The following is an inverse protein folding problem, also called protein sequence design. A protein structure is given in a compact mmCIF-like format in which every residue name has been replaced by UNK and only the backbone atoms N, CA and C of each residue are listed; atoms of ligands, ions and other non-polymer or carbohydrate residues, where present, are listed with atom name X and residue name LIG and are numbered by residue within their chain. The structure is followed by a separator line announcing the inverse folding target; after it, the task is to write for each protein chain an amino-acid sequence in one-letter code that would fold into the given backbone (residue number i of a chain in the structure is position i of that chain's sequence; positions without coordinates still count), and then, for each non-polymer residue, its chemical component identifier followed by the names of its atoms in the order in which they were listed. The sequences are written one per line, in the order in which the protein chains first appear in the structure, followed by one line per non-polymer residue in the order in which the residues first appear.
data_IF_999681531161
#
_entry.id   IF_999681531161
#
_cell.length_a   1.000
_cell.length_b   1.000
_cell.length_c   1.000
_cell.angle_alpha   90.00
_cell.angle_beta   90.00
_cell.angle_gamma   90.00
#
_symmetry.space_group_name_H-M   'P 1'
#
loop_
_entity.id
_entity.type
_entity.pdbx_description
1 polymer ?
#
# COMPACT_ATOMS: atom_id res chain seq x y z
N UNK A 1 13.06 -9.30 22.55
CA UNK A 1 11.37 -9.88 22.58
C UNK A 1 11.09 -9.48 20.62
N UNK A 2 11.51 -8.61 20.23
CA UNK A 2 11.55 -8.20 18.96
C UNK A 2 12.92 -9.57 18.23
N UNK A 3 13.68 -10.04 18.26
CA UNK A 3 14.26 -10.84 18.09
C UNK A 3 13.72 -12.22 17.65
N UNK A 4 12.67 -12.70 17.97
CA UNK A 4 11.82 -13.66 17.65
C UNK A 4 11.35 -13.63 16.40
N UNK A 5 10.83 -12.49 16.01
CA UNK A 5 9.74 -12.01 14.53
C UNK A 5 11.23 -12.24 13.43
N UNK A 6 12.44 -11.90 13.54
CA UNK A 6 12.88 -12.39 12.67
C UNK A 6 13.75 -13.29 12.10
N UNK A 7 13.26 -14.47 12.78
CA UNK A 7 13.71 -15.98 12.63
C UNK A 7 13.05 -16.54 11.89
N UNK A 8 12.56 -16.10 11.76
CA UNK A 8 11.13 -16.67 11.03
C UNK A 8 10.98 -15.85 9.76
N UNK A 9 11.28 -16.79 8.65
CA UNK A 9 11.10 -15.90 7.18
C UNK A 9 9.96 -17.36 6.28
N UNK A 10 9.83 -16.52 5.43
CA UNK A 10 9.05 -17.24 4.15
C UNK A 10 7.64 -17.27 4.42
N UNK A 11 6.82 -18.34 4.33
CA UNK A 11 4.90 -18.71 4.60
C UNK A 11 4.91 -18.68 6.12
N UNK A 12 5.66 -19.17 7.01
CA UNK A 12 5.40 -19.25 8.16
C UNK A 12 5.78 -17.68 8.82
N UNK A 13 6.18 -16.86 8.65
CA UNK A 13 6.22 -15.12 8.73
C UNK A 13 4.84 -14.44 8.41
N UNK A 14 4.25 -14.89 7.04
CA UNK A 14 2.51 -14.70 6.72
C UNK A 14 1.97 -15.14 7.07
N UNK A 15 1.86 -16.70 7.75
CA UNK A 15 0.68 -17.22 8.84
C UNK A 15 0.60 -16.41 9.56
N UNK A 16 1.78 -16.66 10.81
CA UNK A 16 2.11 -15.58 11.95
C UNK A 16 1.53 -14.11 11.98
N UNK A 17 1.17 -13.69 11.08
CA UNK A 17 1.09 -11.86 10.61
C UNK A 17 -0.01 -12.10 10.60
N UNK A 18 -0.79 -12.95 10.22
CA UNK A 18 -2.67 -13.28 9.47
C UNK A 18 -2.70 -13.27 10.62
N UNK A 19 -2.38 -14.81 11.50
CA UNK A 19 -2.28 -14.77 13.46
C UNK A 19 -2.70 -13.86 14.04
N UNK A 20 -2.12 -12.94 14.33
CA UNK A 20 -2.09 -11.87 14.81
C UNK A 20 -3.00 -10.70 14.38
N UNK A 21 -3.23 -10.55 13.24
CA UNK A 21 -4.33 -9.74 12.69
C UNK A 21 -5.75 -10.67 13.33
N UNK A 22 -6.03 -11.79 13.27
CA UNK A 22 -7.44 -12.34 13.45
C UNK A 22 -7.26 -12.22 15.03
N UNK A 23 -6.63 -12.40 15.69
CA UNK A 23 -6.33 -12.25 17.02
C UNK A 23 -6.76 -10.79 17.53
N UNK A 24 -5.93 -9.71 16.68
CA UNK A 24 -6.79 -8.37 16.87
C UNK A 24 -7.92 -8.01 16.65
N UNK A 25 -8.29 -8.62 15.29
CA UNK A 25 -10.39 -8.84 14.86
C UNK A 25 -11.10 -9.48 16.33
N UNK A 26 -10.58 -10.48 16.70
CA UNK A 26 -11.36 -11.11 17.84
C UNK A 26 -11.61 -10.56 18.95
N UNK A 27 -10.23 -9.96 19.42
CA UNK A 27 -10.12 -8.93 20.46
C UNK A 27 -10.95 -7.24 20.59
N UNK A 28 -11.23 -7.23 19.31
CA UNK A 28 -11.51 -5.96 18.90
C UNK A 28 -13.54 -6.15 19.24
N UNK A 29 -13.89 -7.36 18.78
CA UNK A 29 -15.03 -8.04 18.79
C UNK A 29 -15.34 -8.02 20.43
N UNK A 30 -14.43 -8.68 20.89
CA UNK A 30 -14.79 -8.75 22.15
C UNK A 30 -15.14 -7.31 22.92
N UNK A 31 -14.48 -6.35 22.96
CA UNK A 31 -14.54 -5.12 23.72
C UNK A 31 -15.21 -4.20 22.85
N UNK A 32 -16.46 -4.31 22.36
CA UNK A 32 -17.21 -3.74 22.26
C UNK A 32 -17.72 -2.56 22.74
N UNK A 33 -17.21 -2.31 24.05
CA UNK A 33 -17.51 -0.80 24.71
C UNK A 33 -16.63 0.30 24.23
N UNK A 34 -15.48 -0.37 23.81
CA UNK A 34 -14.39 1.13 23.40
C UNK A 34 -14.81 0.97 21.67
N UNK A 35 -14.68 -0.62 21.10
CA UNK A 35 -14.63 -0.67 19.53
C UNK A 35 -15.64 -0.40 18.64
N UNK A 36 -17.02 -0.16 19.74
CA UNK A 36 -18.09 -0.70 19.03
C UNK A 36 -18.58 -1.79 18.02
N UNK A 37 -17.71 -3.12 18.53
CA UNK A 37 -17.34 -4.16 17.84
C UNK A 37 -18.15 -4.19 15.92
N UNK A 38 -19.10 -4.98 15.81
CA UNK A 38 -19.39 -5.03 14.34
C UNK A 38 -20.18 -3.63 13.54
N UNK A 39 -20.87 -3.02 14.52
CA UNK A 39 -21.73 -1.38 14.67
C UNK A 39 -20.61 -0.73 13.83
N UNK A 40 -19.18 -0.56 14.61
CA UNK A 40 -18.15 0.40 14.74
C UNK A 40 -18.82 1.45 15.60
N UNK A 41 -17.38 2.55 15.55
CA UNK A 41 -16.92 3.59 16.32
C UNK A 41 -17.64 4.89 15.22
N UNK A 42 -18.85 5.23 14.85
CA UNK A 42 -18.95 6.76 14.00
C UNK A 42 -19.42 7.80 14.80
N UNK A 43 -19.53 8.92 13.88
CA UNK A 43 -20.13 10.32 14.71
C UNK A 43 -18.85 11.43 15.42
N UNK A 44 -17.29 10.79 14.95
CA UNK A 44 -16.83 11.30 15.91
C UNK A 44 -16.53 12.96 15.34
N UNK A 45 -16.14 13.84 16.17
CA UNK A 45 -16.13 15.31 15.93
C UNK A 45 -14.85 15.57 15.11
N UNK A 46 -15.06 15.85 13.54
CA UNK A 46 -13.61 15.86 12.63
C UNK A 46 -13.30 16.97 13.35
N UNK A 47 -11.72 16.93 13.92
CA UNK A 47 -11.26 17.68 14.66
C UNK A 47 -11.37 19.06 14.09
N UNK A 48 -11.17 20.57 13.70
CA UNK A 48 -10.90 21.58 13.62
C UNK A 48 -9.02 21.57 13.81
N UNK A 49 -8.38 21.57 12.60
CA UNK A 49 -7.11 22.20 12.40
C UNK A 49 -7.09 23.30 13.02
N UNK A 50 -6.75 23.60 14.41
CA UNK A 50 -6.72 25.39 14.21
C UNK A 50 -4.60 25.52 14.70
N UNK A 51 -4.28 25.74 13.39
CA UNK A 51 -3.02 26.39 13.39
C UNK A 51 -2.96 27.51 14.55
N UNK A 52 -2.43 28.34 15.45
CA UNK A 52 -2.64 29.29 15.42
C UNK A 52 -1.59 30.15 14.69
N UNK A 53 -2.35 31.24 14.28
CA UNK A 53 -1.25 32.24 13.42
C UNK A 53 -1.73 32.18 12.01
N UNK A 54 -1.84 30.89 11.31
CA UNK A 54 -1.73 30.53 10.18
C UNK A 54 -3.71 30.47 9.21
N UNK A 55 -4.46 29.53 9.72
CA UNK A 55 -5.37 28.69 9.22
C UNK A 55 -6.35 27.90 10.04
N UNK A 56 -7.35 28.65 10.27
CA UNK A 56 -8.27 27.73 10.76
C UNK A 56 -8.90 26.89 9.76
N UNK A 57 -8.47 25.80 9.36
CA UNK A 57 -9.28 24.86 8.42
C UNK A 57 -10.40 23.67 9.32
N UNK A 58 -11.74 24.20 9.08
CA UNK A 58 -12.54 23.35 9.35
C UNK A 58 -12.68 22.22 8.29
N UNK A 59 -12.49 21.42 8.96
CA UNK A 59 -12.31 19.85 8.14
C UNK A 59 -13.76 19.38 7.97
N UNK A 60 -14.65 19.90 9.06
CA UNK A 60 -16.16 19.19 8.23
C UNK A 60 -16.86 19.61 6.69
N UNK A 61 -16.22 20.60 5.90
CA UNK A 61 -16.15 20.35 5.06
C UNK A 61 -15.51 19.73 4.31
N UNK A 62 -16.33 18.77 2.55
CA UNK A 62 -15.63 17.41 2.31
C UNK A 62 -14.40 18.29 1.17
N UNK A 63 -14.72 19.45 0.90
CA UNK A 63 -13.72 20.24 -0.12
C UNK A 63 -12.11 20.06 0.39
N UNK A 64 -12.50 20.69 1.27
CA UNK A 64 -11.41 20.93 2.84
C UNK A 64 -10.69 19.89 3.05
N UNK A 65 -11.53 18.84 3.49
CA UNK A 65 -10.61 17.81 3.61
C UNK A 65 -10.21 16.78 2.46
N UNK A 66 -10.50 17.15 1.15
CA UNK A 66 -10.13 15.99 0.01
C UNK A 66 -8.74 17.44 -0.25
N UNK A 67 -8.24 18.28 -0.49
CA UNK A 67 -7.40 19.12 -0.20
C UNK A 67 -6.46 18.66 1.00
N UNK A 68 -6.76 18.98 2.46
CA UNK A 68 -5.85 18.01 2.92
C UNK A 68 -5.09 16.82 3.15
N UNK A 69 -6.27 15.68 2.31
CA UNK A 69 -5.73 14.42 2.33
C UNK A 69 -5.28 14.44 1.19
N UNK A 70 -5.05 14.97 -0.18
CA UNK A 70 -3.97 14.96 -1.16
C UNK A 70 -2.70 15.45 -0.50
N UNK A 71 -2.64 16.61 -0.08
CA UNK A 71 -1.27 16.78 0.58
C UNK A 71 -0.91 16.16 1.87
N UNK A 72 -1.82 15.42 2.42
CA UNK A 72 -0.52 14.07 3.42
C UNK A 72 -0.43 13.09 3.17
N UNK A 73 -0.97 12.34 1.39
CA UNK A 73 -0.79 11.76 0.85
C UNK A 73 0.18 12.03 -0.07
N UNK A 74 0.64 13.01 -0.62
CA UNK A 74 1.48 13.54 -1.41
C UNK A 74 2.73 13.57 -0.47
N UNK A 75 2.89 14.18 0.23
CA UNK A 75 3.83 14.10 1.49
C UNK A 75 4.23 12.58 1.97
N UNK A 76 3.15 11.81 2.16
CA UNK A 76 3.94 10.56 2.68
C UNK A 76 4.61 9.89 1.13
N UNK A 77 3.63 9.87 0.65
CA UNK A 77 4.46 9.35 -1.04
C UNK A 77 6.12 9.81 -0.69
N UNK A 78 6.18 11.46 -0.79
CA UNK A 78 7.18 12.22 -0.75
C UNK A 78 8.11 11.62 -0.02
N UNK A 79 8.11 11.07 1.01
CA UNK A 79 8.77 10.86 1.96
C UNK A 79 9.25 9.20 1.67
N UNK A 80 8.26 8.73 1.47
CA UNK A 80 9.11 6.93 1.27
C UNK A 80 9.69 6.99 -0.31
N UNK A 81 9.56 7.90 -0.72
CA UNK A 81 10.07 8.15 -2.07
C UNK A 81 11.69 8.71 -1.79
N UNK A 82 12.18 9.71 -0.66
CA UNK A 82 12.81 9.94 -0.10
C UNK A 82 14.10 8.66 0.31
N UNK A 83 13.37 8.36 1.05
CA UNK A 83 13.80 6.71 1.87
C UNK A 83 13.86 5.97 1.17
N UNK A 84 13.62 5.55 0.17
CA UNK A 84 14.31 4.30 -0.79
C UNK A 84 15.20 4.50 -1.63
N UNK A 85 15.81 6.51 -1.39
CA UNK A 85 16.95 6.41 -2.26
C UNK A 85 18.13 6.69 -1.06
N UNK A 86 17.66 6.81 0.03
CA UNK A 86 19.00 6.47 1.26
C UNK A 86 19.86 5.49 0.83
N UNK A 87 20.66 5.45 1.82
CA UNK A 87 21.55 3.95 1.86
C UNK A 87 20.86 3.02 2.03
N UNK A 88 20.31 2.97 3.33
CA UNK A 88 19.24 2.26 4.11
C UNK A 88 17.96 1.66 3.79
N UNK A 89 17.59 2.53 2.64
CA UNK A 89 16.72 2.12 1.72
C UNK A 89 17.32 0.75 0.28
N UNK A 90 18.24 1.22 0.11
CA UNK A 90 19.39 0.60 -1.07
C UNK A 90 19.28 -1.13 -0.32
N UNK A 91 19.73 -0.94 1.04
CA UNK A 91 19.91 -2.01 1.61
C UNK A 91 19.09 -3.04 1.42
N UNK A 92 17.83 -2.27 2.30
CA UNK A 92 16.10 -3.11 2.06
C UNK A 92 16.15 -3.60 0.74
N UNK A 93 16.16 -3.19 -0.71
CA UNK A 93 15.91 -3.54 -1.84
C UNK A 93 16.62 -5.13 -1.75
N UNK A 94 18.52 -4.54 -1.99
CA UNK A 94 19.57 -5.53 -1.83
C UNK A 94 19.22 -6.81 -0.69
N UNK A 95 18.48 -6.82 0.33
CA UNK A 95 17.69 -7.93 1.40
C UNK A 95 16.67 -8.55 0.72
N UNK A 96 16.15 -7.84 -0.29
CA UNK A 96 15.11 -8.17 -1.24
C UNK A 96 15.03 -9.26 -2.10
N UNK A 97 16.68 -9.15 -2.66
CA UNK A 97 17.05 -9.67 -3.93
C UNK A 97 17.96 -10.55 -3.25
N UNK A 98 18.43 -10.93 -2.11
CA UNK A 98 19.32 -11.52 -1.61
C UNK A 98 19.74 -11.74 -0.36
N UNK A 99 19.04 -11.99 0.86
CA UNK A 99 18.85 -11.66 2.09
C UNK A 99 20.41 -12.11 2.50
N UNK A 100 21.11 -13.60 2.28
CA UNK A 100 22.39 -13.66 2.93
C UNK A 100 23.57 -13.40 2.27
N UNK A 101 23.62 -12.99 1.12
CA UNK A 101 24.40 -11.91 0.63
C UNK A 101 24.94 -10.91 1.55
N UNK A 102 23.69 -10.02 1.99
CA UNK A 102 23.81 -8.72 2.68
C UNK A 102 24.01 -8.80 3.93
N UNK A 103 24.17 -10.66 4.76
CA UNK A 103 24.33 -10.74 6.17
C UNK A 103 25.83 -11.12 6.00
N UNK A 104 25.89 -11.35 4.89
CA UNK A 104 27.57 -11.73 4.47
C UNK A 104 28.28 -10.60 4.26
N UNK A 105 28.24 -9.51 4.33
CA UNK A 105 28.61 -8.48 4.11
C UNK A 105 28.10 -7.15 5.31
N UNK A 106 28.01 -8.16 6.09
CA UNK A 106 27.81 -7.46 7.84
C UNK A 106 26.63 -6.49 8.15
N UNK A 107 25.79 -6.32 7.50
CA UNK A 107 24.21 -6.00 7.40
C UNK A 107 23.74 -6.82 8.67
N UNK A 108 22.96 -6.37 9.83
CA UNK A 108 22.15 -7.26 10.33
C UNK A 108 20.67 -7.19 9.63
N UNK A 109 20.70 -7.97 8.62
CA UNK A 109 19.25 -8.56 7.93
C UNK A 109 17.84 -8.49 9.01
N UNK A 110 18.24 -8.69 10.11
CA UNK A 110 16.85 -8.75 10.76
C UNK A 110 16.29 -7.54 11.68
N UNK A 111 17.31 -6.92 11.70
CA UNK A 111 16.91 -5.57 12.31
C UNK A 111 16.45 -4.53 11.33
N UNK A 112 17.24 -4.31 9.77
CA UNK A 112 16.70 -3.82 8.98
C UNK A 112 15.38 -3.88 8.70
N UNK A 113 14.87 -5.62 8.78
CA UNK A 113 13.72 -6.23 8.11
C UNK A 113 12.81 -5.68 9.36
N UNK A 114 13.00 -5.42 10.90
CA UNK A 114 12.29 -4.83 11.80
C UNK A 114 11.93 -3.10 11.31
N UNK A 115 12.96 -2.57 11.37
CA UNK A 115 12.57 -0.94 10.89
C UNK A 115 11.67 -0.95 9.86
N UNK A 116 12.04 -1.62 8.77
CA UNK A 116 11.32 -1.58 7.39
C UNK A 116 9.67 -1.63 7.87
N UNK A 117 9.14 -2.74 8.95
CA UNK A 117 8.19 -2.97 8.73
C UNK A 117 7.56 -2.51 10.07
N UNK A 118 7.76 -1.56 10.66
CA UNK A 118 7.72 -0.53 11.74
C UNK A 118 7.25 0.82 10.71
N UNK A 119 8.06 1.52 9.66
CA UNK A 119 7.87 2.43 8.98
C UNK A 119 6.64 1.88 7.64
N UNK A 120 6.53 0.90 7.89
CA UNK A 120 5.55 0.36 6.56
C UNK A 120 3.89 0.38 7.75
N UNK A 121 4.05 0.13 8.79
CA UNK A 121 3.55 0.36 9.97
C UNK A 121 2.46 1.51 10.29
N UNK A 122 3.67 2.55 9.92
CA UNK A 122 3.12 3.98 10.82
C UNK A 122 2.60 4.56 8.83
N UNK A 123 3.43 4.07 8.34
CA UNK A 123 2.25 4.47 6.77
C UNK A 123 1.43 3.99 6.56
N UNK A 124 0.88 3.17 7.21
CA UNK A 124 -0.69 2.36 7.07
C UNK A 124 -1.29 2.98 8.06
N UNK A 125 -0.87 3.15 9.02
CA UNK A 125 -1.61 3.82 10.25
C UNK A 125 -2.09 5.73 9.96
N UNK A 126 -1.42 5.88 8.71
CA UNK A 126 -1.49 7.35 8.44
C UNK A 126 -3.25 7.07 7.31
N UNK A 127 -2.17 6.34 6.39
CA UNK A 127 -3.85 6.21 5.71
C UNK A 127 -4.80 5.62 5.97
N UNK A 128 -4.82 4.47 6.88
CA UNK A 128 -6.34 4.05 8.10
C UNK A 128 -6.93 5.02 8.62
N UNK A 129 -5.84 6.20 9.22
CA UNK A 129 -6.18 7.28 9.92
C UNK A 129 -7.60 8.51 8.63
N UNK A 130 -6.57 8.55 7.57
CA UNK A 130 -7.61 9.55 7.04
C UNK A 130 -8.67 8.42 5.76
N UNK A 131 -8.63 7.23 6.22
CA UNK A 131 -9.69 6.89 5.89
C UNK A 131 -11.15 6.75 6.55
N UNK A 132 -10.30 6.11 8.00
CA UNK A 132 -11.85 6.78 8.99
C UNK A 132 -12.25 8.02 9.16
N UNK A 133 -11.56 9.06 8.27
CA UNK A 133 -12.35 10.51 8.73
C UNK A 133 -13.04 10.77 7.68
N UNK A 134 -12.88 9.93 6.32
CA UNK A 134 -13.34 10.08 5.32
C UNK A 134 -14.66 9.20 4.95
N UNK A 135 -14.80 8.33 6.05
CA UNK A 135 -15.66 7.62 5.89
C UNK A 135 -16.76 7.87 7.11
N UNK A 136 -16.39 8.73 8.29
CA UNK A 136 -17.07 9.15 9.53
C UNK A 136 -17.35 7.71 10.70
N UNK A 137 -17.05 6.44 9.96
CA UNK A 137 -17.22 5.60 10.42
C UNK A 137 -15.86 4.44 10.40
N UNK A 138 -15.53 3.43 11.86
CA UNK A 138 -14.93 3.16 12.06
C UNK A 138 -15.22 1.35 12.66
N UNK A 139 -15.43 0.73 11.52
CA UNK A 139 -15.78 -0.22 12.29
C UNK A 139 -14.98 -1.50 12.16
N UNK A 140 -15.22 -2.62 12.92
CA UNK A 140 -13.91 -3.95 12.99
C UNK A 140 -14.06 -4.62 11.90
N UNK A 141 -15.23 -4.99 11.06
CA UNK A 141 -15.54 -5.70 10.09
C UNK A 141 -14.87 -4.43 8.95
N UNK A 142 -14.86 -3.61 8.70
CA UNK A 142 -14.41 -2.36 7.66
C UNK A 142 -12.71 -2.44 7.87
N UNK A 143 -12.24 -2.27 9.03
CA UNK A 143 -10.88 -2.30 8.93
C UNK A 143 -9.76 -3.64 9.29
N UNK A 144 -10.07 -4.67 9.96
CA UNK A 144 -9.47 -5.57 10.45
C UNK A 144 -9.41 -6.64 9.48
N UNK A 145 -10.67 -7.18 9.00
CA UNK A 145 -10.64 -8.46 8.11
C UNK A 145 -9.65 -9.04 7.69
N UNK A 146 -9.83 -10.15 7.08
CA UNK A 146 -8.62 -10.82 5.94
C UNK A 146 -8.58 -10.42 4.83
N UNK A 147 -9.67 -9.90 4.26
CA UNK A 147 -9.98 -9.12 3.06
C UNK A 147 -9.27 -7.78 2.87
N UNK A 148 -9.81 -7.28 3.72
CA UNK A 148 -9.42 -5.50 4.30
C UNK A 148 -7.41 -5.99 3.97
N UNK A 149 -6.75 -6.48 4.73
CA UNK A 149 -5.56 -7.17 4.62
C UNK A 149 -4.93 -7.50 2.60
N UNK A 150 -5.70 -8.22 2.69
CA UNK A 150 -5.68 -8.35 1.38
C UNK A 150 -5.45 -7.68 -0.44
N UNK A 151 -6.58 -6.46 0.15
CA UNK A 151 -6.79 -5.98 -0.95
C UNK A 151 -5.67 -4.89 -1.08
N UNK A 152 -4.89 -4.15 0.06
CA UNK A 152 -3.77 -3.79 -0.88
C UNK A 152 -2.34 -4.79 -1.46
N UNK A 153 -2.65 -5.93 -1.43
CA UNK A 153 -1.73 -6.40 -1.64
C UNK A 153 -1.85 -6.48 -3.46
N UNK A 154 -3.15 -6.96 -3.65
CA UNK A 154 -3.56 -7.27 -4.79
C UNK A 154 -3.34 -5.57 -5.46
N UNK A 155 -3.61 -4.79 -5.08
CA UNK A 155 -3.27 -3.18 -5.82
C UNK A 155 -2.02 -3.24 -6.18
N UNK A 156 -0.95 -3.64 -5.09
CA UNK A 156 0.36 -3.80 -5.32
C UNK A 156 1.01 -4.68 -6.72
N UNK A 157 0.08 -6.13 -6.15
CA UNK A 157 0.43 -6.99 -7.41
C UNK A 157 0.85 -6.26 -9.03
N UNK A 158 -1.10 -5.93 -9.07
CA UNK A 158 -1.70 -5.40 -10.90
C UNK A 158 -0.44 -4.49 -11.52
N UNK A 159 -0.32 -3.63 -10.32
CA UNK A 159 0.31 -2.25 -10.14
C UNK A 159 1.68 -2.52 -10.68
N UNK A 160 2.41 -3.67 -10.15
CA UNK A 160 3.68 -4.10 -9.94
C UNK A 160 4.64 -4.01 -8.94
N UNK A 161 5.23 -4.46 -8.17
CA UNK A 161 5.78 -4.78 -6.92
C UNK A 161 7.65 -4.32 -7.58
N UNK A 162 7.41 -3.77 -8.56
CA UNK A 162 8.76 -3.81 -9.11
C UNK A 162 9.28 -2.69 -9.07
N UNK A 163 8.23 -1.54 -9.35
CA UNK A 163 8.37 0.04 -9.31
C UNK A 163 7.79 0.92 -8.47
N UNK A 164 8.44 1.66 -8.09
CA UNK A 164 7.80 2.57 -6.57
C UNK A 164 6.71 3.36 -6.92
N UNK A 165 5.65 3.46 -8.29
CA UNK A 165 4.41 3.83 -8.96
C UNK A 165 3.41 3.10 -8.81
N UNK A 166 3.83 1.55 -9.02
CA UNK A 166 3.40 0.27 -9.37
C UNK A 166 1.97 0.47 -8.16
N UNK A 167 2.25 0.26 -6.69
CA UNK A 167 0.92 0.72 -6.38
C UNK A 167 0.54 1.49 -6.74
N UNK A 168 0.29 2.68 -6.70
CA UNK A 168 -0.55 4.14 -7.28
C UNK A 168 -0.89 3.24 -8.05
N UNK A 169 -0.70 3.43 -9.29
CA UNK A 169 -1.48 2.72 -10.96
C UNK A 169 -2.49 1.66 -10.06
N UNK A 170 -1.85 0.52 -9.81
CA UNK A 170 -2.49 -0.76 -9.23
C UNK A 170 -3.82 -0.31 -8.65
N UNK A 171 -3.69 0.61 -7.09
CA UNK A 171 -4.71 1.26 -6.88
C UNK A 171 -5.88 1.66 -7.62
N UNK A 172 -5.11 2.82 -8.37
CA UNK A 172 -6.12 3.30 -9.61
C UNK A 172 -6.77 2.50 -10.32
N UNK A 173 -6.07 1.19 -10.26
CA UNK A 173 -7.18 0.66 -11.99
C UNK A 173 -7.73 -0.40 -10.79
N UNK A 174 -7.39 -0.97 -9.80
CA UNK A 174 -8.08 -1.44 -9.06
C UNK A 174 -10.01 -0.80 -8.67
N UNK A 175 -9.04 0.53 -8.31
CA UNK A 175 -10.78 0.97 -7.76
C UNK A 175 -11.93 1.56 -8.25
N UNK A 176 -11.21 1.61 -9.89
CA UNK A 176 -12.34 1.95 -11.07
C UNK A 176 -12.85 0.15 -11.07
N UNK A 177 -11.80 -1.11 -11.36
CA UNK A 177 -12.50 -1.85 -11.57
C UNK A 177 -13.89 -2.79 -10.35
N UNK A 178 -13.90 -1.90 -9.08
CA UNK A 178 -14.59 -2.41 -8.40
C UNK A 178 -15.68 -1.79 -7.92
N UNK A 179 -15.28 -0.10 -8.55
CA UNK A 179 -16.47 0.67 -9.18
C UNK A 179 -17.39 0.18 -10.06
N UNK A 180 -16.59 -0.45 -11.14
CA UNK A 180 -17.50 -0.56 -11.91
C UNK A 180 -17.93 -2.09 -11.86
N UNK A 181 -17.35 -3.03 -11.00
CA UNK A 181 -17.77 -4.40 -10.75
C UNK A 181 -18.96 -4.22 -9.88
N UNK A 182 -19.16 -3.40 -9.20
CA UNK A 182 -20.16 -3.41 -8.04
C UNK A 182 -21.35 -2.79 -8.82
N UNK A 183 -21.59 -1.65 -9.90
CA UNK A 183 -22.92 -1.22 -10.62
C UNK A 183 -23.23 -2.44 -11.62
N UNK A 184 -22.62 -3.25 -11.60
CA UNK A 184 -23.46 -4.53 -13.02
C UNK A 184 -23.49 -5.72 -11.74
N UNK A 185 -22.34 -6.10 -10.70
CA UNK A 185 -23.19 -7.54 -10.22
C UNK A 185 -22.69 -7.10 -8.34
N UNK A 186 -23.68 -7.62 -7.30
CA UNK A 186 -23.54 -7.71 -6.04
C UNK A 186 -22.40 -8.37 -5.52
N UNK A 187 -21.94 -9.34 -6.57
CA UNK A 187 -20.52 -10.43 -6.25
C UNK A 187 -19.58 -9.64 -7.02
N UNK A 188 -19.15 -8.58 -6.76
CA UNK A 188 -17.95 -7.52 -7.49
C UNK A 188 -16.72 -8.44 -6.98
N UNK A 189 -16.50 -9.00 -5.38
CA UNK A 189 -15.92 -9.98 -4.97
C UNK A 189 -15.22 -10.76 -6.14
N UNK A 190 -16.11 -11.44 -6.85
CA UNK A 190 -15.93 -12.58 -7.58
C UNK A 190 -15.08 -12.14 -8.74
N UNK A 191 -15.67 -11.24 -9.48
CA UNK A 191 -15.34 -10.29 -10.55
C UNK A 191 -13.44 -9.75 -10.36
N UNK A 192 -13.38 -9.42 -9.31
CA UNK A 192 -12.40 -8.97 -8.48
C UNK A 192 -11.30 -9.78 -9.04
N UNK A 193 -12.24 -10.75 -8.07
CA UNK A 193 -10.75 -12.58 -7.75
C UNK A 193 -10.41 -12.89 -8.93
N UNK A 194 -11.18 -12.93 -10.05
CA UNK A 194 -10.90 -13.67 -10.64
C UNK A 194 -9.73 -12.75 -11.94
N UNK A 195 -10.31 -11.50 -12.32
CA UNK A 195 -9.66 -10.28 -12.88
C UNK A 195 -8.14 -10.84 -12.27
N UNK A 196 -7.61 -10.70 -10.65
CA UNK A 196 -7.08 -10.69 -10.10
C UNK A 196 -5.99 -12.00 -10.48
N UNK A 197 -6.23 -13.07 -10.39
CA UNK A 197 -5.75 -14.25 -11.74
C UNK A 197 -5.30 -14.44 -12.70
N UNK A 198 -6.36 -13.36 -13.61
CA UNK A 198 -5.39 -13.56 -14.58
C UNK A 198 -4.77 -12.12 -14.91
N UNK A 199 -4.43 -11.30 -13.87
CA UNK A 199 -3.80 -10.69 -14.03
C UNK A 199 -2.37 -10.84 -13.62
N UNK A 200 -2.52 -12.42 -12.51
CA UNK A 200 -0.97 -12.50 -12.13
C UNK A 200 -0.82 -13.22 -13.06
N UNK A 201 -1.51 -14.25 -13.51
CA UNK A 201 -1.52 -15.17 -14.86
C UNK A 201 -0.41 -14.65 -15.95
N UNK A 202 -1.26 -13.69 -16.51
CA UNK A 202 -0.70 -13.11 -17.61
C UNK A 202 0.38 -11.88 -17.68
N UNK A 203 0.02 -10.92 -16.55
CA UNK A 203 1.22 -9.71 -16.10
C UNK A 203 1.66 -10.02 -15.28
N UNK A 204 2.72 -10.88 -14.65
CA UNK A 204 3.81 -11.42 -13.68
C UNK A 204 4.60 -10.06 -12.76
N UNK A 205 5.20 -9.08 -14.66
CA UNK A 205 5.35 -7.57 -14.06
C UNK A 205 4.78 -6.41 -13.10
N UNK A 206 2.94 -6.75 -13.62
CA UNK A 206 2.06 -5.92 -13.62
C UNK A 206 2.17 -4.92 -14.47
N UNK A 207 1.23 -4.23 -14.12
CA UNK A 207 1.26 -3.07 -15.13
C UNK A 207 2.21 -2.05 -15.42
N UNK A 208 3.00 -1.27 -14.44
CA UNK A 208 4.17 -1.17 -14.38
C UNK A 208 5.30 -1.60 -15.07
N UNK A 209 5.35 -2.96 -15.08
CA UNK A 209 6.09 -3.67 -15.75
C UNK A 209 5.67 -3.63 -17.56
N UNK A 210 4.99 -3.92 -17.70
CA UNK A 210 4.01 -3.50 -19.12
C UNK A 210 4.37 -2.23 -19.34
N UNK A 211 4.33 -1.05 -18.74
CA UNK A 211 4.69 0.07 -18.92
C UNK A 211 6.20 0.29 -20.02
N UNK A 212 7.27 0.04 -18.44
CA UNK A 212 8.38 -0.03 -19.00
C UNK A 212 8.84 -1.02 -19.72
N UNK A 213 8.50 -1.79 -20.27
CA UNK A 213 8.34 -2.63 -21.56
C UNK A 213 8.21 -1.97 -23.00
N UNK A 214 6.87 -1.42 -22.98
CA UNK A 214 6.61 -0.05 -24.03
C UNK A 214 7.53 0.70 -24.43
N UNK A 215 7.55 1.44 -23.47
CA UNK A 215 8.62 2.41 -23.33
C UNK A 215 10.44 2.19 -23.78
N UNK A 216 10.62 0.95 -23.37
CA UNK A 216 11.64 0.55 -23.67
C UNK A 216 12.10 0.18 -25.17
N UNK A 217 10.45 -0.56 -26.08
CA UNK A 217 10.75 -0.63 -27.25
C UNK A 217 10.66 0.33 -27.81
N UNK A 218 10.17 1.31 -27.61
CA UNK A 218 9.74 2.35 -27.79
C UNK A 218 10.76 3.82 -28.44
N UNK A 219 11.74 3.97 -26.94
CA UNK A 219 13.54 4.22 -27.46
C UNK A 219 14.16 3.83 -28.03
N UNK A 220 14.00 2.38 -28.38
CA UNK A 220 14.75 1.77 -29.55
C UNK A 220 14.56 1.61 -30.51
N UNK A 221 13.60 1.91 -30.55
CA UNK A 221 12.81 2.45 -32.50
C UNK A 221 13.33 4.20 -32.66
N UNK A 222 13.15 4.75 -31.44
CA UNK A 222 13.17 5.49 -31.77
C UNK A 222 15.09 5.96 -32.24
N UNK A 223 16.14 5.48 -31.58
CA UNK A 223 17.58 5.39 -31.62
C UNK A 223 17.69 4.98 -33.14
N UNK A 224 17.36 3.48 -33.37
CA UNK A 224 17.37 3.44 -35.08
C UNK A 224 16.79 4.18 -35.61
N UNK A 225 15.85 4.86 -35.86
CA UNK A 225 15.60 5.96 -37.17
C UNK A 225 16.73 7.07 -36.67
N UNK A 226 17.28 7.86 -35.81
CA UNK A 226 18.40 8.83 -35.97
C UNK A 226 19.24 7.64 -36.56
N UNK A 227 19.90 6.67 -36.31
CA UNK A 227 21.27 5.99 -37.13
C UNK A 227 21.00 6.09 -38.83
N UNK A 228 19.66 5.74 -39.17
CA UNK A 228 19.66 6.04 -40.26
C UNK A 228 19.63 7.25 -41.32
N UNK A 229 18.85 8.19 -40.25
CA UNK A 229 19.28 9.53 -40.38
C UNK A 229 20.55 10.37 -40.90
N UNK A 230 21.52 9.46 -40.13
CA UNK A 230 22.95 9.95 -39.85
C UNK A 230 23.68 9.55 -41.01
N UNK A 231 23.48 8.66 -41.85
CA UNK A 231 23.84 7.64 -42.67
C UNK A 231 23.66 7.78 -44.26
N UNK A 232 22.33 8.89 -44.17
CA UNK A 232 21.85 8.92 -45.45
C UNK A 232 22.46 10.15 -45.78
#
# INVERSE_FOLDING_TARGET
RVLFRSRVSGTAFAMLTLAFGQLLYVICLKYREITGGEDGVGGFPIPSFNIPGIVSIDMTDPLKYYYFAIIVIVLSLFIIWFFTKTPFGQIIVSIRDNANRVDYLGFKVPHSKAIIFIVSGFFAGISGALYAMLQDLVSTDGALTVYMSFFPIMMAFIGGIGSYFGPVYGAAIMTIIDEVASAYTERFELVTGIIFILVVMFAPMGFSGFLNYVKIKWSARSSYQRTVEEVS
#
